data_IF_942815867888
#
_entry.id   IF_942815867888
#
_cell.length_a   1.000
_cell.length_b   1.000
_cell.length_c   1.000
_cell.angle_alpha   90.00
_cell.angle_beta   90.00
_cell.angle_gamma   90.00
#
_symmetry.space_group_name_H-M   'P 1'
#
loop_
_entity.id
_entity.type
_entity.pdbx_description
1 polymer ?
#
# COMPACT_ATOMS: atom_id res chain seq x y z
N UNK A 1 -14.24 10.98 20.63
CA UNK A 1 -12.71 10.57 19.58
C UNK A 1 -13.15 10.03 18.86
N UNK A 2 -13.85 9.68 17.80
CA UNK A 2 -14.22 9.12 16.56
C UNK A 2 -14.36 10.77 15.64
N UNK A 3 -14.95 11.65 16.08
CA UNK A 3 -14.95 13.08 15.31
C UNK A 3 -13.30 13.29 14.89
N UNK A 4 -12.60 13.62 15.99
CA UNK A 4 -11.24 13.40 16.10
C UNK A 4 -10.58 12.38 15.19
N UNK A 5 -10.85 11.52 15.07
CA UNK A 5 -10.02 10.91 14.24
C UNK A 5 -10.64 10.97 12.51
N UNK A 6 -11.82 10.72 12.33
CA UNK A 6 -12.29 11.22 11.34
C UNK A 6 -11.29 12.09 10.63
N UNK A 7 -11.83 13.61 10.72
CA UNK A 7 -10.70 14.64 10.66
C UNK A 7 -9.55 14.53 10.28
N UNK A 8 -8.35 13.56 11.58
CA UNK A 8 -7.44 13.58 11.47
C UNK A 8 -7.05 12.75 9.78
N UNK A 9 -8.23 11.84 10.07
CA UNK A 9 -8.18 10.66 8.64
C UNK A 9 -8.03 11.50 7.55
N UNK A 10 -9.36 12.65 7.52
CA UNK A 10 -9.48 13.55 6.44
C UNK A 10 -8.38 14.28 6.12
N UNK A 11 -7.52 14.97 6.56
CA UNK A 11 -6.76 15.84 6.79
C UNK A 11 -5.87 14.70 6.10
N UNK A 12 -5.12 13.55 6.58
CA UNK A 12 -4.19 12.54 5.87
C UNK A 12 -4.52 12.47 4.13
N UNK A 13 -5.65 12.03 3.91
CA UNK A 13 -5.58 11.76 3.00
C UNK A 13 -6.19 12.93 1.61
N UNK A 14 -6.81 14.17 2.14
CA UNK A 14 -6.25 15.25 1.11
C UNK A 14 -4.91 15.87 1.21
N UNK A 15 -3.81 15.53 2.28
CA UNK A 15 -2.70 16.16 1.98
C UNK A 15 -1.81 14.98 1.11
N UNK A 16 -2.17 13.74 1.41
CA UNK A 16 -1.52 12.85 0.07
C UNK A 16 -1.65 12.96 -1.51
N UNK A 17 -3.12 13.25 -1.51
CA UNK A 17 -3.69 13.59 -2.29
C UNK A 17 -3.70 15.09 -3.37
N UNK A 18 -3.54 16.22 -2.75
CA UNK A 18 -2.72 17.44 -3.09
C UNK A 18 -1.86 17.16 -3.88
N UNK A 19 -0.56 16.75 -3.35
CA UNK A 19 0.43 16.61 -3.63
C UNK A 19 0.61 16.08 -5.25
N UNK A 20 -0.90 15.43 -5.78
CA UNK A 20 -1.28 15.71 -7.48
C UNK A 20 -1.59 16.48 -7.97
N UNK A 21 -1.85 17.56 -7.58
CA UNK A 21 -2.46 19.24 -8.31
C UNK A 21 -0.38 19.84 -8.59
N UNK A 22 0.40 19.56 -8.20
CA UNK A 22 1.31 19.86 -8.77
C UNK A 22 2.02 18.79 -9.70
N UNK A 23 1.22 17.97 -10.11
CA UNK A 23 1.95 16.80 -10.72
C UNK A 23 2.14 16.53 -12.13
N UNK A 24 3.20 16.92 -12.43
CA UNK A 24 3.77 16.93 -14.18
C UNK A 24 4.00 15.68 -14.13
N UNK A 25 3.83 15.14 -15.55
CA UNK A 25 4.05 13.84 -15.95
C UNK A 25 5.44 14.03 -16.58
N UNK A 26 6.56 12.78 -16.32
CA UNK A 26 7.81 13.19 -17.54
C UNK A 26 8.10 11.44 -17.05
N UNK A 27 8.88 11.16 -18.33
CA UNK A 27 9.11 10.04 -18.35
C UNK A 27 10.90 9.97 -18.08
N UNK A 28 11.32 8.70 -17.40
CA UNK A 28 12.79 8.73 -17.01
C UNK A 28 12.89 8.76 -15.27
N UNK A 29 14.14 8.87 -14.60
CA UNK A 29 14.30 8.88 -13.09
C UNK A 29 15.55 10.31 -12.82
N UNK A 30 14.83 11.04 -11.84
CA UNK A 30 15.61 11.60 -11.10
C UNK A 30 15.70 12.86 -12.30
N UNK A 31 17.26 13.29 -12.58
CA UNK A 31 17.97 14.23 -13.53
C UNK A 31 17.19 14.11 -14.82
N UNK A 32 16.98 12.82 -15.19
CA UNK A 32 16.65 12.63 -16.12
C UNK A 32 14.95 12.58 -17.07
N UNK A 33 14.54 12.84 -16.12
CA UNK A 33 12.88 13.07 -16.22
C UNK A 33 12.55 14.02 -17.75
N UNK A 34 11.94 13.54 -18.71
CA UNK A 34 11.71 14.51 -19.68
C UNK A 34 10.20 14.41 -19.94
N UNK A 35 10.31 16.01 -20.44
CA UNK A 35 8.57 16.09 -20.52
C UNK A 35 8.57 15.94 -22.40
N UNK A 36 7.09 16.13 -22.63
CA UNK A 36 6.19 15.21 -23.78
C UNK A 36 7.57 15.93 -24.86
N UNK A 37 7.65 16.95 -25.34
CA UNK A 37 8.67 17.14 -26.23
C UNK A 37 10.65 16.75 -25.85
N UNK A 38 10.58 16.67 -25.24
CA UNK A 38 12.06 16.19 -25.10
C UNK A 38 11.90 14.86 -25.16
N UNK A 39 11.20 14.06 -24.87
CA UNK A 39 10.78 12.52 -24.92
C UNK A 39 10.49 12.12 -26.39
N UNK A 40 9.62 13.14 -26.99
CA UNK A 40 9.64 13.15 -28.22
C UNK A 40 11.15 13.31 -29.23
N UNK A 41 11.67 14.33 -28.80
CA UNK A 41 13.01 14.44 -29.41
C UNK A 41 13.95 12.98 -29.14
N UNK A 42 14.19 12.90 -28.24
CA UNK A 42 14.59 11.72 -27.62
C UNK A 42 14.48 10.21 -28.23
N UNK A 43 13.42 10.08 -28.18
CA UNK A 43 12.66 8.40 -29.44
C UNK A 43 13.32 9.10 -30.61
N UNK A 44 12.79 10.10 -31.08
CA UNK A 44 13.37 10.61 -32.80
C UNK A 44 14.54 10.67 -33.20
N UNK A 45 15.92 10.34 -32.08
CA UNK A 45 17.30 10.09 -32.09
C UNK A 45 17.31 8.65 -32.22
N UNK A 46 16.78 7.64 -31.29
CA UNK A 46 16.94 6.67 -31.61
C UNK A 46 16.41 5.75 -32.68
N UNK A 47 16.95 4.99 -33.45
CA UNK A 47 16.50 4.13 -34.30
C UNK A 47 15.55 3.05 -33.83
N UNK A 48 15.57 2.60 -32.66
CA UNK A 48 14.41 1.13 -32.68
C UNK A 48 13.40 2.22 -32.54
N UNK A 49 13.33 3.32 -31.69
CA UNK A 49 12.33 3.82 -31.43
C UNK A 49 11.42 4.55 -32.27
N UNK A 50 12.21 5.47 -33.29
CA UNK A 50 12.07 6.31 -34.93
C UNK A 50 10.95 4.82 -35.59
N UNK A 51 12.02 3.93 -35.75
CA UNK A 51 11.72 2.93 -36.46
C UNK A 51 10.18 2.10 -36.30
N UNK A 52 10.35 2.11 -35.26
CA UNK A 52 8.55 1.69 -34.51
C UNK A 52 7.47 2.62 -34.32
N UNK A 53 7.55 4.08 -34.82
CA UNK A 53 6.87 4.79 -34.21
C UNK A 53 6.49 5.30 -32.91
N UNK A 54 7.31 5.03 -32.03
CA UNK A 54 7.46 5.38 -30.53
C UNK A 54 7.84 6.43 -30.48
N UNK A 55 8.14 7.12 -31.14
CA UNK A 55 8.74 8.56 -31.13
C UNK A 55 6.79 9.61 -31.58
N UNK A 56 5.90 8.60 -31.96
CA UNK A 56 4.81 9.41 -32.34
C UNK A 56 4.09 10.19 -30.91
N UNK A 57 3.44 11.42 -30.93
CA UNK A 57 2.61 12.21 -30.49
C UNK A 57 1.56 10.54 -29.49
N UNK A 58 0.89 9.87 -30.17
CA UNK A 58 0.17 8.48 -29.27
C UNK A 58 0.99 8.18 -28.20
N UNK A 59 2.20 7.73 -28.80
CA UNK A 59 3.23 6.46 -27.97
C UNK A 59 3.43 7.65 -26.64
N UNK A 60 4.06 8.56 -27.38
CA UNK A 60 4.42 9.41 -26.09
C UNK A 60 3.54 9.82 -24.79
N UNK A 61 1.80 10.45 -25.45
CA UNK A 61 1.28 10.28 -24.44
C UNK A 61 0.51 9.02 -23.63
N UNK A 62 0.73 7.60 -24.24
CA UNK A 62 0.62 6.83 -23.50
C UNK A 62 1.36 6.20 -22.57
N UNK A 63 2.72 7.04 -22.82
CA UNK A 63 3.49 6.59 -21.86
C UNK A 63 3.27 7.90 -20.54
N UNK A 64 3.42 8.85 -21.05
CA UNK A 64 3.00 9.81 -19.93
C UNK A 64 1.64 9.48 -18.70
N UNK A 65 0.76 8.85 -19.39
CA UNK A 65 -0.52 8.17 -19.29
C UNK A 65 -0.10 7.44 -17.79
N UNK A 66 0.50 6.10 -18.30
CA UNK A 66 1.02 5.37 -17.70
C UNK A 66 1.81 5.79 -16.35
N UNK A 67 2.85 6.95 -16.22
CA UNK A 67 3.20 7.24 -15.28
C UNK A 67 2.60 7.90 -14.39
N UNK A 68 1.28 8.43 -14.79
CA UNK A 68 0.29 9.50 -14.63
C UNK A 68 -0.23 8.57 -13.42
N UNK A 69 -0.96 7.37 -14.02
CA UNK A 69 -1.73 6.48 -12.93
C UNK A 69 -1.27 5.93 -12.26
N UNK A 70 0.46 5.82 -12.14
CA UNK A 70 1.31 5.21 -11.31
C UNK A 70 1.72 6.44 -10.40
N UNK A 71 1.43 7.42 -9.92
CA UNK A 71 1.72 8.26 -9.50
C UNK A 71 0.39 8.18 -8.45
N UNK A 72 -0.83 8.49 -9.27
CA UNK A 72 -2.25 8.29 -8.11
C UNK A 72 -2.23 7.26 -7.51
N UNK A 73 -1.99 6.17 -7.78
CA UNK A 73 -1.81 4.82 -7.10
C UNK A 73 -1.24 4.75 -5.77
N UNK A 74 0.15 5.51 -6.47
CA UNK A 74 1.50 5.58 -5.34
C UNK A 74 0.35 6.64 -4.06
N UNK A 75 -0.20 7.79 -4.37
CA UNK A 75 -0.80 8.34 -3.47
C UNK A 75 -1.83 8.10 -2.52
N UNK A 76 -2.59 6.74 -3.38
CA UNK A 76 -3.70 6.75 -2.98
C UNK A 76 -3.15 5.41 -1.59
N UNK A 77 -2.11 4.71 -2.06
CA UNK A 77 -1.48 3.26 -1.36
C UNK A 77 -0.83 4.60 0.10
N UNK A 78 0.06 5.13 0.07
CA UNK A 78 0.59 6.47 1.00
C UNK A 78 -0.69 6.89 1.42
N UNK A 79 -1.48 7.25 1.12
CA UNK A 79 -2.67 7.63 2.41
C UNK A 79 -3.16 6.67 3.27
N UNK A 80 -3.68 5.27 2.13
CA UNK A 80 -3.99 4.14 2.79
C UNK A 80 -3.23 3.94 3.86
N UNK A 81 -2.01 3.44 4.09
CA UNK A 81 -1.11 3.15 5.22
C UNK A 81 -1.47 4.18 6.23
N UNK A 82 -1.26 5.30 6.10
CA UNK A 82 -1.01 6.28 7.01
C UNK A 82 -2.39 6.35 7.63
N UNK A 83 -3.87 6.06 7.13
CA UNK A 83 -4.79 5.85 7.80
C UNK A 83 -4.94 4.68 8.62
N UNK A 84 -4.72 3.17 7.62
CA UNK A 84 -4.77 2.23 8.67
C UNK A 84 -3.74 2.61 9.91
N UNK A 85 -2.48 3.17 9.99
CA UNK A 85 -1.77 3.05 11.02
C UNK A 85 -2.14 4.14 12.01
N UNK A 86 -3.01 5.09 11.41
CA UNK A 86 -3.46 6.21 12.40
C UNK A 86 -4.91 5.73 12.99
N UNK A 87 -5.50 5.10 12.66
CA UNK A 87 -6.75 3.80 13.31
C UNK A 87 -6.26 3.03 14.26
N UNK A 88 -4.99 2.33 14.28
CA UNK A 88 -4.81 1.30 15.03
C UNK A 88 -3.78 1.91 16.05
N UNK A 89 -3.23 3.49 15.95
CA UNK A 89 -2.52 3.88 16.61
C UNK A 89 -3.52 4.53 17.82
N UNK A 90 -4.59 5.25 17.51
CA UNK A 90 -5.53 5.78 18.30
C UNK A 90 -6.65 5.13 18.97
N UNK A 91 -7.04 3.93 18.41
CA UNK A 91 -7.80 2.72 19.12
C UNK A 91 -7.37 2.13 19.83
N UNK A 92 -6.30 1.65 20.15
CA UNK A 92 -5.38 1.30 20.79
C UNK A 92 -4.77 2.16 21.83
N UNK A 93 -4.86 3.00 21.42
CA UNK A 93 -3.78 3.86 22.48
C UNK A 93 -2.35 4.36 22.41
N UNK A 94 -1.68 3.64 21.16
CA UNK A 94 -0.47 3.48 21.09
C UNK A 94 0.51 4.28 20.44
N UNK A 95 1.87 4.38 20.80
CA UNK A 95 2.53 5.50 20.36
C UNK A 95 3.36 5.38 19.03
N UNK A 96 3.44 5.67 18.21
CA UNK A 96 4.26 5.78 17.26
C UNK A 96 5.27 4.78 17.40
N UNK A 97 6.37 4.81 18.53
CA UNK A 97 7.86 3.60 18.32
C UNK A 97 6.99 2.21 18.78
N UNK A 98 6.05 2.23 19.48
CA UNK A 98 5.35 1.17 19.38
C UNK A 98 4.62 0.55 18.49
N UNK A 99 4.71 1.03 17.65
CA UNK A 99 4.22 0.53 15.77
C UNK A 99 5.18 0.18 15.26
N UNK A 100 6.30 0.38 15.73
CA UNK A 100 7.42 0.33 14.66
C UNK A 100 8.18 -0.93 14.86
N UNK A 101 8.17 -1.49 14.03
CA UNK A 101 9.24 -2.93 13.26
C UNK A 101 10.13 -2.81 12.37
N UNK A 102 11.40 -2.74 12.35
CA UNK A 102 12.40 -2.91 11.43
C UNK A 102 13.32 -3.99 11.64
N UNK A 103 13.73 -5.13 10.88
CA UNK A 103 14.65 -6.02 10.54
C UNK A 103 15.56 -5.91 9.68
N UNK A 104 16.54 -6.38 9.95
CA UNK A 104 17.64 -6.34 8.68
C UNK A 104 17.36 -7.90 8.31
N UNK A 105 16.84 -8.32 7.22
CA UNK A 105 16.70 -9.12 6.21
C UNK A 105 17.87 -9.86 5.46
N UNK A 106 18.61 -10.98 5.45
CA UNK A 106 19.27 -11.55 4.36
C UNK A 106 18.76 -12.21 3.24
N UNK A 107 19.05 -11.28 2.20
CA UNK A 107 18.38 -12.02 0.68
C UNK A 107 19.70 -11.79 -0.55
N UNK A 108 20.02 -13.10 -0.58
CA UNK A 108 21.18 -13.54 -1.12
C UNK A 108 22.21 -13.21 -0.47
N UNK A 109 23.02 -12.39 -0.96
CA UNK A 109 24.74 -12.24 -0.25
C UNK A 109 24.12 -10.34 0.34
N UNK A 110 22.75 -9.97 0.16
CA UNK A 110 22.60 -8.35 0.65
C UNK A 110 21.87 -8.34 2.06
N UNK A 111 22.13 -7.57 2.89
CA UNK A 111 21.87 -6.86 4.10
C UNK A 111 20.61 -6.11 3.89
N UNK A 112 19.85 -6.43 4.03
CA UNK A 112 18.81 -5.42 3.61
C UNK A 112 17.74 -4.64 4.92
N UNK A 113 17.55 -3.17 4.98
CA UNK A 113 16.76 -3.08 6.21
C UNK A 113 15.33 -3.27 5.49
N UNK A 114 14.32 -3.47 5.97
CA UNK A 114 12.92 -3.95 5.84
C UNK A 114 12.04 -3.22 7.08
N UNK A 115 11.17 -3.19 7.26
CA UNK A 115 9.94 -2.64 7.86
C UNK A 115 8.72 -3.12 7.42
N UNK A 116 7.63 -3.09 8.75
CA UNK A 116 5.95 -3.16 8.80
C UNK A 116 5.67 -1.86 8.55
N UNK A 117 4.53 -1.90 8.00
CA UNK A 117 3.82 -0.29 8.16
C UNK A 117 2.75 -0.23 9.28
N UNK A 118 2.50 -1.34 9.91
CA UNK A 118 2.14 -1.57 11.04
C UNK A 118 2.67 -2.67 12.43
N UNK A 119 3.27 -2.50 13.23
CA UNK A 119 3.09 -4.15 13.94
C UNK A 119 2.79 -3.58 15.22
N UNK A 120 2.04 -4.75 16.03
CA UNK A 120 0.94 -4.87 17.37
C UNK A 120 1.57 -5.62 17.76
N UNK A 121 2.53 -5.40 19.05
CA UNK A 121 2.91 -6.73 20.24
C UNK A 121 1.95 -6.86 20.73
N UNK A 122 1.23 -7.61 20.90
CA UNK A 122 -0.10 -8.31 21.54
C UNK A 122 0.20 -7.83 23.84
N UNK A 123 1.38 -7.59 23.81
CA UNK A 123 1.32 -7.38 25.12
C UNK A 123 1.01 -5.88 25.27
N UNK A 124 1.25 -4.92 24.40
CA UNK A 124 1.09 -3.66 24.15
C UNK A 124 -0.69 -3.77 23.99
N UNK A 125 -1.58 -4.72 23.69
CA UNK A 125 -2.81 -4.18 23.34
C UNK A 125 -3.78 -3.90 24.39
N UNK A 126 -4.65 -3.77 24.39
CA UNK A 126 -5.90 -3.41 25.92
C UNK A 126 -6.51 -5.00 25.69
N UNK A 127 -6.58 -5.36 26.85
CA UNK A 127 -7.52 -6.90 27.12
C UNK A 127 -8.44 -7.06 26.27
N UNK A 128 -9.23 -6.78 25.70
CA UNK A 128 -10.43 -6.73 24.93
C UNK A 128 -9.86 -7.13 23.61
N UNK A 129 -8.86 -6.37 22.87
CA UNK A 129 -8.17 -6.46 21.76
C UNK A 129 -7.07 -7.08 21.16
N UNK A 130 -6.31 -7.60 22.78
CA UNK A 130 -5.37 -8.62 22.68
C UNK A 130 -6.06 -10.30 22.35
N UNK A 131 -7.18 -10.07 23.71
CA UNK A 131 -7.94 -11.86 23.33
C UNK A 131 -8.38 -11.68 21.87
N UNK A 132 -8.70 -11.05 21.18
CA UNK A 132 -9.32 -10.77 19.55
C UNK A 132 -8.43 -11.08 19.11
N UNK A 133 -6.81 -10.48 18.86
CA UNK A 133 -5.89 -11.07 18.08
C UNK A 133 -5.60 -11.98 18.17
N UNK A 134 -5.66 -12.23 19.25
CA UNK A 134 -4.50 -13.98 20.04
C UNK A 134 -5.90 -14.65 19.01
N UNK A 135 -7.39 -14.74 19.39
CA UNK A 135 -7.71 -15.59 18.85
C UNK A 135 -7.68 -15.84 17.08
N UNK A 136 -7.62 -14.38 16.55
CA UNK A 136 -7.42 -14.45 14.68
C UNK A 136 -6.49 -15.10 14.40
N UNK A 137 -5.08 -14.88 15.46
CA UNK A 137 -3.96 -15.38 15.03
C UNK A 137 -4.26 -17.06 14.99
N UNK A 138 -4.60 -17.57 16.63
CA UNK A 138 -4.60 -19.26 16.35
C UNK A 138 -5.38 -19.49 14.97
N UNK A 139 -6.96 -18.99 14.71
CA UNK A 139 -7.55 -19.34 13.86
C UNK A 139 -7.12 -19.35 12.33
N UNK A 140 -6.31 -18.22 12.08
CA UNK A 140 -5.35 -18.53 10.76
C UNK A 140 -4.46 -19.55 10.51
N UNK A 141 -3.42 -19.68 12.00
CA UNK A 141 -2.94 -20.38 11.75
C UNK A 141 -3.39 -21.89 11.89
N UNK A 142 -4.52 -22.27 12.69
CA UNK A 142 -5.08 -23.72 12.44
C UNK A 142 -5.69 -23.99 10.78
N UNK A 143 -5.48 -22.96 10.42
CA UNK A 143 -6.04 -23.23 8.66
C UNK A 143 -5.12 -23.82 8.05
N UNK A 144 -3.54 -23.34 8.45
CA UNK A 144 -2.48 -23.89 7.82
C UNK A 144 -1.81 -24.77 8.26
N UNK A 145 -1.86 -25.13 9.48
CA UNK A 145 -1.22 -26.14 10.05
C UNK A 145 -2.26 -26.79 11.45
N UNK A 146 -3.28 -28.00 11.48
CA UNK A 146 -3.41 -28.11 12.63
C UNK A 146 -3.19 -27.99 13.75
N UNK A 147 -1.78 -28.09 14.09
CA UNK A 147 -1.00 -28.41 15.17
C UNK A 147 0.03 -27.13 15.48
N UNK A 148 -0.21 -25.77 14.84
CA UNK A 148 1.02 -24.58 14.55
C UNK A 148 2.36 -24.87 15.77
N UNK A 149 2.80 -25.31 15.82
CA UNK A 149 4.78 -24.85 16.47
C UNK A 149 4.90 -23.59 17.14
N UNK A 150 4.46 -22.98 16.32
CA UNK A 150 5.17 -20.79 16.92
C UNK A 150 4.31 -20.64 17.55
N UNK A 151 4.47 -19.80 18.21
CA UNK A 151 3.93 -18.97 19.41
C UNK A 151 3.55 -17.31 19.00
N UNK A 152 2.37 -17.24 18.38
CA UNK A 152 2.43 -15.74 18.14
C UNK A 152 2.41 -14.72 18.81
N UNK A 153 3.08 -13.50 19.33
CA UNK A 153 3.37 -12.78 20.46
C UNK A 153 3.27 -11.33 19.67
N UNK A 154 3.31 -11.33 18.12
CA UNK A 154 2.74 -10.05 17.25
C UNK A 154 2.18 -10.18 16.20
N UNK A 155 1.18 -8.98 15.37
CA UNK A 155 0.84 -8.86 14.68
C UNK A 155 1.46 -8.10 13.65
N UNK A 156 2.12 -8.33 12.86
CA UNK A 156 2.70 -7.58 11.30
C UNK A 156 2.16 -7.61 9.62
N UNK A 157 1.60 -6.07 10.15
CA UNK A 157 0.88 -5.79 8.72
C UNK A 157 1.85 -5.02 7.42
N UNK A 158 1.74 -5.55 6.31
CA UNK A 158 1.50 -4.82 5.10
C UNK A 158 0.12 -4.26 4.65
N UNK A 159 0.44 -3.19 4.31
CA UNK A 159 -0.69 -2.28 4.02
C UNK A 159 -0.84 -2.14 2.46
N UNK A 160 -2.04 -2.16 1.54
CA UNK A 160 -1.63 -2.19 0.00
C UNK A 160 -3.14 -1.67 -0.22
N UNK A 161 -3.19 -0.24 -1.15
CA UNK A 161 -4.49 0.06 -1.60
C UNK A 161 -4.86 -1.16 -2.63
N UNK A 162 -3.93 -1.53 -3.48
CA UNK A 162 -4.02 -2.42 -4.62
C UNK A 162 -2.75 -2.68 -5.32
N UNK A 163 -2.44 -4.00 -5.86
CA UNK A 163 -1.44 -4.37 -6.63
C UNK A 163 -1.89 -4.13 -8.17
N UNK A 164 -1.38 -3.27 -9.20
CA UNK A 164 -1.53 -3.58 -10.19
C UNK A 164 -0.74 -4.04 -11.53
N UNK A 165 0.49 -4.24 -10.82
CA UNK A 165 1.53 -4.57 -11.51
C UNK A 165 2.58 -5.46 -11.08
N UNK A 166 2.96 -6.63 -11.16
CA UNK A 166 3.99 -7.63 -10.68
C UNK A 166 4.85 -7.10 -10.83
N UNK A 167 5.16 -6.18 -9.76
CA UNK A 167 6.64 -5.95 -9.76
C UNK A 167 7.19 -7.06 -8.69
N UNK A 168 8.25 -7.59 -9.47
CA UNK A 168 9.03 -8.40 -8.89
C UNK A 168 10.37 -8.07 -7.67
N UNK A 169 10.61 -7.02 -7.92
CA UNK A 169 11.28 -6.31 -6.21
C UNK A 169 10.28 -6.24 -5.06
N UNK A 170 9.53 -5.58 -5.33
CA UNK A 170 8.27 -5.47 -4.22
C UNK A 170 7.90 -6.50 -3.84
N UNK A 171 7.35 -7.48 -4.69
CA UNK A 171 7.06 -9.41 -4.37
C UNK A 171 8.46 -9.67 -3.24
N UNK A 172 9.43 -10.04 -4.04
CA UNK A 172 10.50 -10.22 -3.33
C UNK A 172 10.47 -9.62 -1.91
N UNK A 173 10.13 -8.25 -1.60
CA UNK A 173 11.03 -7.73 -0.10
C UNK A 173 9.99 -7.80 0.81
N UNK A 174 8.40 -8.35 0.23
CA UNK A 174 7.23 -8.55 0.90
C UNK A 174 7.14 -9.94 1.17
N UNK A 175 8.01 -10.82 0.61
CA UNK A 175 7.97 -12.52 0.81
C UNK A 175 9.31 -12.40 1.74
N UNK A 176 10.19 -11.62 1.84
CA UNK A 176 11.76 -11.63 2.98
C UNK A 176 10.98 -11.44 4.38
N UNK A 177 10.22 -10.32 4.11
CA UNK A 177 9.65 -9.89 5.36
C UNK A 177 8.47 -11.10 5.74
N UNK A 178 7.63 -11.19 5.36
CA UNK A 178 6.80 -12.55 5.83
C UNK A 178 7.22 -13.62 6.07
N UNK A 179 8.80 -14.36 5.81
CA UNK A 179 9.43 -15.32 6.27
C UNK A 179 9.96 -14.91 7.45
N UNK A 180 10.79 -13.73 7.99
CA UNK A 180 11.16 -13.30 8.87
C UNK A 180 9.79 -13.07 10.15
N UNK A 181 8.82 -12.43 10.01
CA UNK A 181 7.67 -12.64 10.71
C UNK A 181 7.54 -13.68 11.03
N UNK A 182 7.15 -14.90 10.68
CA UNK A 182 7.25 -16.06 10.98
C UNK A 182 7.99 -16.74 11.99
N UNK A 183 9.17 -16.40 11.62
CA UNK A 183 10.55 -17.05 12.35
C UNK A 183 10.51 -16.38 13.76
N UNK A 184 10.20 -14.87 13.80
CA UNK A 184 9.84 -13.75 15.00
C UNK A 184 8.79 -14.22 15.82
N UNK A 185 7.96 -14.66 15.25
CA UNK A 185 6.49 -14.99 16.60
C UNK A 185 5.83 -14.20 15.87
N UNK A 186 5.83 -13.32 14.64
CA UNK A 186 4.97 -12.36 14.39
C UNK A 186 4.16 -12.64 13.47
N UNK A 187 2.70 -13.08 13.47
CA UNK A 187 1.66 -13.28 12.00
C UNK A 187 1.69 -12.27 10.89
N UNK A 188 2.04 -12.64 10.23
CA UNK A 188 1.64 -11.41 8.83
C UNK A 188 0.85 -11.38 8.28
N UNK A 189 0.14 -10.13 8.17
CA UNK A 189 -1.02 -9.98 7.74
C UNK A 189 -1.01 -9.11 6.74
N UNK A 190 -2.02 -9.19 5.76
CA UNK A 190 -1.61 -8.25 4.15
C UNK A 190 -3.09 -7.78 3.80
N UNK A 191 -2.96 -6.47 4.48
CA UNK A 191 -4.40 -6.09 3.90
C UNK A 191 -4.32 -4.94 2.67
N UNK A 192 -5.31 -5.70 2.12
CA UNK A 192 -5.39 -5.16 0.37
C UNK A 192 -6.73 -4.83 0.27
N UNK A 193 -7.01 -3.41 -0.10
CA UNK A 193 -8.00 -2.73 0.01
C UNK A 193 -8.74 -3.06 -1.33
N UNK A 194 -8.41 -3.58 -2.49
CA UNK A 194 -9.03 -3.32 -3.69
C UNK A 194 -8.87 -4.89 -4.04
N UNK A 195 -10.52 -5.03 -4.76
CA UNK A 195 -10.54 -6.65 -5.04
C UNK A 195 -10.11 -6.67 -6.59
N UNK A 196 -9.61 -6.04 -7.09
CA UNK A 196 -8.94 -5.64 -8.76
C UNK A 196 -7.50 -5.78 -8.70
N UNK A 197 -7.34 -6.38 -7.42
CA UNK A 197 -5.36 -6.39 -7.79
C UNK A 197 -4.93 -7.69 -8.31
N UNK A 198 -4.20 -7.44 -8.84
CA UNK A 198 -2.78 -8.82 -9.98
C UNK A 198 -3.51 -10.18 -9.03
N UNK A 199 -4.19 -11.25 -9.72
CA UNK A 199 -4.36 -12.37 -9.02
C UNK A 199 -2.96 -13.10 -9.23
N UNK A 200 -2.18 -13.26 -9.71
CA UNK A 200 -0.60 -13.68 -9.51
C UNK A 200 0.40 -13.56 -8.55
N UNK A 201 -0.25 -12.14 -8.41
CA UNK A 201 1.05 -11.85 -7.33
C UNK A 201 -0.35 -12.26 -6.03
N UNK A 202 -0.94 -12.12 -5.97
CA UNK A 202 -1.79 -11.97 -4.49
C UNK A 202 -1.99 -13.71 -3.75
N UNK A 203 -2.02 -14.70 -5.48
CA UNK A 203 -1.86 -16.16 -5.10
C UNK A 203 -0.44 -16.10 -4.44
N UNK A 204 1.07 -15.32 -5.15
CA UNK A 204 2.04 -15.68 -4.47
C UNK A 204 1.81 -15.33 -3.06
N UNK A 205 1.24 -14.09 -2.48
CA UNK A 205 1.76 -13.67 -1.05
C UNK A 205 0.83 -15.06 -0.10
N UNK A 206 -0.02 -15.07 -0.67
CA UNK A 206 -1.24 -16.63 0.28
C UNK A 206 -0.41 -17.94 0.98
N UNK A 207 0.92 -17.94 0.12
CA UNK A 207 1.41 -18.56 0.77
C UNK A 207 2.69 -18.78 1.97
N UNK A 208 2.42 -17.39 2.54
CA UNK A 208 3.53 -16.87 3.24
C UNK A 208 2.86 -15.36 4.02
N UNK A 209 1.40 -14.99 3.65
CA UNK A 209 1.06 -13.93 4.04
C UNK A 209 -0.44 -14.41 4.32
N UNK A 210 -1.09 -13.89 5.35
CA UNK A 210 -2.56 -13.72 5.86
C UNK A 210 -3.48 -12.72 4.64
N UNK A 211 -3.69 -13.08 3.64
CA UNK A 211 -4.24 -11.91 2.45
C UNK A 211 -5.92 -11.98 2.89
N UNK A 212 -6.34 -10.89 3.27
CA UNK A 212 -7.26 -10.16 3.17
C UNK A 212 -7.59 -9.35 1.91
N UNK A 213 -8.78 -9.15 1.51
CA UNK A 213 -8.58 -8.69 0.01
C UNK A 213 -9.93 -7.61 0.01
N UNK A 214 -10.72 -6.38 -0.48
CA UNK A 214 -11.70 -5.60 -1.11
C UNK A 214 -12.33 -5.14 0.63
N UNK A 215 -13.40 -5.79 0.52
CA UNK A 215 -14.35 -5.74 1.59
C UNK A 215 -13.63 -6.57 2.88
N UNK A 216 -13.45 -7.45 2.69
CA UNK A 216 -12.73 -8.59 3.55
C UNK A 216 -11.79 -7.84 4.65
N UNK A 217 -10.63 -6.71 3.76
CA UNK A 217 -9.53 -6.16 4.11
C UNK A 217 -10.38 -4.58 5.31
N UNK A 218 -11.88 -4.18 4.94
CA UNK A 218 -12.45 -3.11 5.26
C UNK A 218 -12.92 -3.71 6.88
N UNK A 219 -14.00 -5.10 6.96
CA UNK A 219 -14.47 -5.78 8.03
C UNK A 219 -13.39 -5.92 8.49
N UNK A 220 -12.19 -7.08 8.47
CA UNK A 220 -11.04 -6.94 9.50
C UNK A 220 -10.74 -5.41 10.40
N UNK A 221 -10.51 -4.79 9.90
CA UNK A 221 -10.24 -3.04 10.30
C UNK A 221 -11.29 -2.82 11.32
N UNK A 222 -12.56 -3.21 10.81
CA UNK A 222 -13.70 -2.93 11.84
C UNK A 222 -14.08 -3.41 13.04
N UNK A 223 -13.79 -4.97 12.63
CA UNK A 223 -13.60 -5.95 13.60
C UNK A 223 -13.17 -6.04 14.75
N UNK A 224 -11.28 -5.41 14.38
CA UNK A 224 -10.27 -5.35 15.23
C UNK A 224 -10.48 -3.85 16.12
N UNK A 225 -10.68 -2.71 15.56
CA UNK A 225 -10.61 -1.40 15.65
C UNK A 225 -11.46 -1.20 15.79
N UNK A 226 -12.78 -1.40 16.30
CA UNK A 226 -14.17 -0.30 16.41
C UNK A 226 -14.69 0.27 15.49
N UNK A 227 -13.73 0.83 14.22
CA UNK A 227 -14.13 2.11 13.24
C UNK A 227 -14.13 1.74 11.75
N UNK A 228 -15.27 2.35 11.30
CA UNK A 228 -16.00 1.63 10.21
C UNK A 228 -15.00 2.41 8.96
N UNK A 229 -13.52 2.19 8.06
CA UNK A 229 -13.29 2.92 7.60
C UNK A 229 -14.00 3.05 6.19
N UNK A 230 -14.43 2.00 5.45
CA UNK A 230 -15.37 2.08 4.63
C UNK A 230 -16.49 3.17 4.22
N UNK A 231 -16.86 3.27 5.55
CA UNK A 231 -18.22 3.60 5.99
C UNK A 231 -17.91 5.16 5.57
N UNK A 232 -16.65 5.81 6.18
CA UNK A 232 -15.69 6.95 6.38
C UNK A 232 -15.32 7.41 4.67
N UNK A 233 -14.57 6.35 3.97
CA UNK A 233 -14.19 6.77 2.78
C UNK A 233 -15.51 7.40 1.97
N UNK A 234 -16.80 6.24 1.95
CA UNK A 234 -17.97 6.47 1.40
C UNK A 234 -18.54 8.15 1.76
N UNK A 235 -18.38 8.58 3.03
CA UNK A 235 -19.05 10.04 3.57
C UNK A 235 -18.16 10.69 3.23
N UNK A 236 -17.11 11.24 2.72
CA UNK A 236 -15.93 11.95 1.75
C UNK A 236 -15.75 11.17 0.86
N UNK A 237 -16.27 10.77 0.30
CA UNK A 237 -16.15 10.31 -1.58
C UNK A 237 -16.01 10.99 -2.60
N UNK A 238 -17.31 12.64 -2.55
CA UNK A 238 -17.22 13.40 -3.00
C UNK A 238 -15.62 14.41 -2.98
N UNK A 239 -14.85 14.75 -1.66
CA UNK A 239 -13.89 14.83 -1.56
C UNK A 239 -12.79 14.95 -1.59
N UNK A 240 -12.60 13.16 -1.79
CA UNK A 240 -11.65 13.05 -2.02
C UNK A 240 -11.52 12.66 -3.54
N UNK A 241 -12.38 12.50 -4.30
CA UNK A 241 -12.25 12.44 -5.90
C UNK A 241 -11.85 13.61 -6.48
N UNK A 242 -12.02 14.87 -5.82
CA UNK A 242 -11.87 15.89 -6.89
C UNK A 242 -10.31 16.47 -6.67
N UNK A 243 -9.19 15.92 -6.09
CA UNK A 243 -7.59 16.27 -6.19
C UNK A 243 -7.56 15.32 -7.70
N UNK A 244 -7.78 13.97 -7.46
CA UNK A 244 -7.88 13.62 -8.82
C UNK A 244 -8.45 13.94 -9.81
N UNK A 245 -9.61 13.86 -9.94
CA UNK A 245 -10.37 14.96 -11.11
C UNK A 245 -9.73 15.91 -11.66
N UNK A 246 -9.64 16.96 -11.09
CA UNK A 246 -8.39 18.18 -11.40
C UNK A 246 -7.63 17.97 -11.86
N UNK A 247 -6.35 17.09 -11.48
CA UNK A 247 -5.31 17.06 -12.42
C UNK A 247 -5.95 16.54 -13.63
N UNK A 248 -6.74 15.51 -13.37
CA UNK A 248 -6.59 14.70 -14.90
C UNK A 248 -7.10 15.89 -16.09
N UNK A 249 -8.27 16.59 -15.41
CA UNK A 249 -8.51 17.64 -16.41
C UNK A 249 -7.56 18.73 -16.55
N UNK A 250 -6.89 19.16 -15.73
CA UNK A 250 -5.80 20.03 -16.26
C UNK A 250 -4.40 19.53 -17.12
N UNK A 251 -4.38 18.10 -17.17
CA UNK A 251 -3.73 17.14 -18.02
C UNK A 251 -4.29 17.39 -19.18
N UNK A 252 -5.27 17.10 -19.29
CA UNK A 252 -5.90 17.04 -20.50
C UNK A 252 -6.22 18.07 -21.31
N UNK A 253 -5.82 19.25 -20.54
CA UNK A 253 -5.99 20.37 -21.08
C UNK A 253 -4.53 20.71 -21.73
N UNK A 254 -3.66 20.70 -21.43
CA UNK A 254 -2.16 20.28 -21.36
C UNK A 254 -1.20 19.74 -22.39
N UNK A 255 -2.10 19.26 -23.03
CA UNK A 255 -1.94 17.79 -23.85
C UNK A 255 -2.31 18.18 -25.22
#
# INVERSE_FOLDING_TARGET
MTEELQQNLKVIILKHLSRLEQYRPAHGRGATRLAAAELKETFAKDPVYSIFGLDSPEYIAATLAGGTITSIHRKIGDAYEECIRTIFLTRYRLTSEQTRYTAVILTGDRRRRRSLDVYLALTDLPPARRESWARYAQDRLEQISPAPQVRITAIGFEVRHCYQSADSKRAQADEAMARHCIVSGILPVMLIFCAQSNRSVINRYRSLWIVTEGLESYELVKEQTGFDFYAFLLAHKEEFRQPIVRMLERLRKET
#
